data_IF_817018697989
#
_entry.id   IF_817018697989
#
_cell.length_a   1.000
_cell.length_b   1.000
_cell.length_c   1.000
_cell.angle_alpha   90.00
_cell.angle_beta   90.00
_cell.angle_gamma   90.00
#
_symmetry.space_group_name_H-M   'P 1'
#
loop_
_entity.id
_entity.type
_entity.pdbx_description
1 polymer ?
#
# COMPACT_ATOMS: atom_id res chain seq x y z
N UNK A 1 -5.99 -5.20 -0.62
CA UNK A 1 -5.31 -4.69 0.64
C UNK A 1 -6.15 -5.36 2.17
N UNK A 2 -5.89 -5.67 2.89
CA UNK A 2 -6.76 -6.78 3.83
C UNK A 2 -7.25 -5.65 4.94
N UNK A 3 -6.54 -4.98 5.18
CA UNK A 3 -6.74 -4.32 7.09
C UNK A 3 -7.29 -2.85 6.82
N UNK A 4 -8.36 -2.55 7.97
CA UNK A 4 -8.43 -1.25 8.29
C UNK A 4 -7.62 -0.15 8.25
N UNK A 5 -7.88 0.99 8.21
CA UNK A 5 -7.15 2.30 8.09
C UNK A 5 -6.35 1.69 9.52
N UNK A 6 -6.63 1.43 10.65
CA UNK A 6 -6.29 1.39 12.06
C UNK A 6 -5.22 0.72 11.75
N UNK A 7 -5.59 -0.75 11.57
CA UNK A 7 -4.47 -1.83 11.58
C UNK A 7 -3.49 -1.46 10.75
N UNK A 8 -3.76 -0.74 9.42
CA UNK A 8 -2.78 -0.20 8.73
C UNK A 8 -1.31 -0.11 9.30
N UNK A 9 -2.02 1.16 10.35
CA UNK A 9 -1.36 2.05 10.55
C UNK A 9 -0.73 1.18 11.85
N UNK A 10 -1.36 0.59 12.97
CA UNK A 10 -0.45 -0.41 13.71
C UNK A 10 0.59 -1.12 13.31
N UNK A 11 0.28 -1.64 11.84
CA UNK A 11 1.09 -2.20 11.15
C UNK A 11 2.56 -1.51 10.80
N UNK A 12 2.25 -0.63 10.59
CA UNK A 12 3.16 0.75 10.23
C UNK A 12 4.17 0.85 11.43
N UNK A 13 4.29 0.94 12.15
CA UNK A 13 4.47 1.30 13.76
C UNK A 13 5.31 -0.27 14.26
N UNK A 14 4.60 -1.13 14.04
CA UNK A 14 5.41 -2.74 14.37
C UNK A 14 6.41 -3.11 13.12
N UNK A 15 6.27 -2.44 11.76
CA UNK A 15 6.99 -2.38 10.97
C UNK A 15 8.65 -1.67 10.77
N UNK A 16 8.19 -0.29 11.35
CA UNK A 16 9.01 0.24 11.49
C UNK A 16 9.91 -0.48 13.36
N UNK A 17 9.54 -0.50 14.36
CA UNK A 17 9.81 -0.77 15.66
C UNK A 17 10.87 -2.35 14.86
N UNK A 18 10.78 -3.11 14.08
CA UNK A 18 11.26 -4.61 13.40
C UNK A 18 12.85 -4.58 13.13
N UNK A 19 13.24 -2.90 12.74
CA UNK A 19 14.93 -3.09 12.76
C UNK A 19 14.97 -3.68 10.63
N UNK A 20 13.80 -3.69 9.94
CA UNK A 20 13.84 -3.56 8.71
C UNK A 20 14.39 -2.67 7.90
N UNK A 21 15.55 -2.16 7.30
CA UNK A 21 15.27 -1.22 5.87
C UNK A 21 14.60 -1.09 5.24
N UNK A 22 13.32 -1.86 4.59
CA UNK A 22 12.59 -1.83 3.66
C UNK A 22 10.76 -2.45 3.83
N UNK A 23 10.37 -2.10 2.99
CA UNK A 23 8.81 -2.76 3.18
C UNK A 23 8.83 -2.85 1.95
N UNK A 24 8.69 -3.91 1.24
CA UNK A 24 7.61 -4.22 0.12
C UNK A 24 6.12 -4.61 0.09
N UNK A 25 5.37 -4.06 -0.47
CA UNK A 25 3.78 -3.70 -0.22
C UNK A 25 3.22 -3.66 -1.52
N UNK A 26 1.70 -4.39 -1.79
CA UNK A 26 1.07 -4.17 -3.09
C UNK A 26 0.48 -2.02 -2.63
N UNK A 27 0.40 -1.88 -3.82
CA UNK A 27 -0.04 -0.35 -3.93
C UNK A 27 -0.84 -0.09 -5.38
N UNK A 28 -2.06 0.88 -5.48
CA UNK A 28 -2.73 1.13 -6.66
C UNK A 28 -1.98 2.88 -6.73
N UNK A 29 -1.37 2.65 -7.79
CA UNK A 29 -0.93 4.39 -7.90
C UNK A 29 -1.55 5.47 -8.44
N UNK A 30 -2.89 4.43 -9.38
CA UNK A 30 -4.05 5.43 -9.63
C UNK A 30 -5.28 5.92 -9.15
N UNK A 31 -5.10 4.94 -7.72
CA UNK A 31 -6.73 5.12 -7.22
C UNK A 31 -6.16 6.23 -5.98
N UNK A 32 -7.45 6.97 -6.22
CA UNK A 32 -7.17 8.38 -5.06
C UNK A 32 -8.45 8.45 -4.37
N UNK A 33 -8.69 7.21 -3.99
CA UNK A 33 -9.81 7.23 -2.54
C UNK A 33 -9.69 5.70 -1.58
N UNK A 34 -9.13 5.75 -0.26
CA UNK A 34 -8.56 4.82 0.76
C UNK A 34 -9.25 5.36 1.90
N UNK A 35 -11.15 4.41 0.99
CA UNK A 35 -11.91 3.89 2.03
C UNK A 35 -11.76 3.37 2.90
N UNK A 36 -12.43 3.58 4.04
CA UNK A 36 -11.86 2.53 5.30
C UNK A 36 -12.83 1.01 5.29
N UNK A 37 -12.41 -0.03 5.48
CA UNK A 37 -13.04 -1.13 5.57
C UNK A 37 -12.56 -1.47 6.86
N UNK A 38 -13.51 -3.02 7.15
CA UNK A 38 -12.95 -4.12 8.48
C UNK A 38 -11.84 -4.52 7.92
N UNK A 39 -11.59 -4.93 8.69
CA UNK A 39 -9.99 -6.20 8.66
C UNK A 39 -10.88 -7.34 8.45
N UNK A 40 -10.20 -7.93 6.89
CA UNK A 40 -10.54 -9.29 6.50
C UNK A 40 -11.06 -9.08 5.30
N UNK A 41 -11.90 -7.49 4.58
CA UNK A 41 -12.53 -7.33 3.58
C UNK A 41 -10.97 -7.11 2.26
N UNK A 42 -11.82 -6.55 1.04
CA UNK A 42 -10.41 -6.46 0.43
C UNK A 42 -10.92 -4.93 -0.37
N UNK A 43 -9.82 -4.09 -0.32
CA UNK A 43 -10.00 -2.78 -1.14
C UNK A 43 -8.38 -2.73 -2.21
N UNK A 44 -8.56 -2.00 -3.14
CA UNK A 44 -7.27 -1.01 -3.92
C UNK A 44 -6.89 0.11 -2.48
N UNK A 45 -5.41 0.24 -2.47
CA UNK A 45 -4.98 1.42 -1.44
C UNK A 45 -3.85 2.25 -2.06
N UNK A 46 -3.88 3.26 -2.55
CA UNK A 46 -2.64 4.34 -2.50
C UNK A 46 -2.15 4.67 -1.47
N UNK A 47 -0.70 3.98 -1.04
CA UNK A 47 0.03 4.08 -0.04
C UNK A 47 0.20 5.66 0.64
N UNK A 48 0.93 6.27 -1.15
CA UNK A 48 1.08 7.72 -0.95
C UNK A 48 -0.25 8.86 -0.86
N UNK A 49 -1.37 8.21 -0.99
CA UNK A 49 -2.68 9.20 -1.06
C UNK A 49 -3.39 9.05 0.75
N UNK A 50 -3.67 10.19 0.89
CA UNK A 50 -4.70 10.21 2.08
C UNK A 50 -5.49 8.48 3.05
N UNK A 51 -5.04 8.81 4.20
CA UNK A 51 -4.35 9.27 5.05
C UNK A 51 -2.90 8.54 5.27
N UNK A 52 -2.72 7.99 4.90
CA UNK A 52 -1.02 7.39 4.57
C UNK A 52 0.02 8.00 4.40
N UNK A 53 -0.04 8.72 3.11
CA UNK A 53 1.03 9.61 2.61
C UNK A 53 2.32 9.44 3.03
N UNK A 54 2.65 7.89 2.06
CA UNK A 54 3.74 7.50 2.34
C UNK A 54 4.72 8.25 1.31
N UNK A 55 5.89 8.54 1.73
CA UNK A 55 6.60 9.03 0.39
C UNK A 55 7.17 8.29 -1.03
N UNK A 56 7.43 8.63 -2.11
CA UNK A 56 7.67 8.21 -3.05
C UNK A 56 8.20 6.93 -2.76
N UNK A 57 8.06 5.97 -3.37
CA UNK A 57 8.35 4.41 -3.00
C UNK A 57 10.14 4.33 -3.70
N UNK A 58 11.38 3.61 -3.05
CA UNK A 58 12.45 3.48 -3.59
C UNK A 58 12.07 3.02 -5.20
N UNK A 59 11.15 1.69 -5.06
CA UNK A 59 11.22 1.26 -6.35
C UNK A 59 10.11 1.08 -6.47
N UNK A 60 9.41 0.83 -7.95
CA UNK A 60 7.94 0.48 -8.07
C UNK A 60 7.91 -0.88 -9.57
N UNK A 61 7.33 -2.02 -9.45
CA UNK A 61 6.86 -2.98 -10.20
C UNK A 61 5.20 -2.76 -10.42
N UNK A 62 5.05 -2.63 -11.46
CA UNK A 62 4.02 -3.07 -11.86
C UNK A 62 3.59 -4.49 -12.53
N UNK A 63 2.35 -4.47 -11.67
CA UNK A 63 2.12 -6.36 -11.95
C UNK A 63 1.37 -6.90 -13.51
N UNK A 64 1.21 -5.72 -14.05
CA UNK A 64 0.43 -5.96 -15.49
C UNK A 64 -0.51 -6.49 -14.93
N UNK A 65 -1.30 -6.50 -14.12
CA UNK A 65 -2.80 -7.08 -13.65
C UNK A 65 -3.52 -6.85 -14.82
N UNK A 66 -4.37 -8.09 -15.57
CA UNK A 66 -5.30 -8.34 -16.38
C UNK A 66 -6.49 -8.50 -16.24
N UNK A 67 -6.85 -9.04 -14.22
CA UNK A 67 -8.01 -9.27 -13.69
C UNK A 67 -9.01 -8.45 -14.38
N UNK A 68 -10.42 -8.49 -13.54
CA UNK A 68 -11.44 -7.81 -14.45
C UNK A 68 -11.36 -6.96 -15.57
N UNK A 69 -10.85 -7.55 -16.25
CA UNK A 69 -10.61 -6.33 -18.30
C UNK A 69 -9.63 -5.54 -17.75
N UNK A 70 -9.05 -5.89 -16.67
CA UNK A 70 -8.14 -4.82 -16.47
C UNK A 70 -8.33 -3.36 -15.35
N UNK A 71 -9.29 -3.72 -14.99
CA UNK A 71 -9.82 -2.81 -13.69
C UNK A 71 -8.49 -2.34 -12.83
N UNK A 72 -7.71 -2.81 -12.73
CA UNK A 72 -6.38 -2.95 -11.50
C UNK A 72 -5.39 -2.71 -12.30
N UNK A 73 -4.80 -2.40 -13.41
CA UNK A 73 -3.93 -2.38 -14.49
C UNK A 73 -2.72 -1.38 -13.83
N UNK A 74 -2.88 -0.44 -12.55
CA UNK A 74 -1.85 0.37 -11.89
C UNK A 74 -1.72 -0.85 -10.55
N UNK A 75 -2.11 -1.16 -10.37
CA UNK A 75 -1.80 -2.31 -9.22
C UNK A 75 -0.18 -2.60 -9.04
N UNK A 76 0.69 -2.53 -8.10
CA UNK A 76 1.67 -2.53 -8.03
C UNK A 76 2.47 -2.98 -7.17
N UNK A 77 3.45 -3.90 -6.91
CA UNK A 77 4.60 -4.04 -5.84
C UNK A 77 5.45 -2.76 -5.71
N UNK A 78 5.65 -1.81 -5.02
CA UNK A 78 6.12 -1.03 -4.23
C UNK A 78 7.19 -1.08 -3.33
N UNK A 79 8.27 -0.89 -3.29
CA UNK A 79 9.69 -0.86 -2.11
C UNK A 79 9.62 0.39 -1.90
N UNK A 80 9.54 0.60 -0.26
CA UNK A 80 9.40 1.73 0.35
C UNK A 80 10.73 1.73 1.67
N UNK A 81 11.42 2.74 1.74
CA UNK A 81 12.58 3.05 2.57
C UNK A 81 11.45 3.38 4.03
N UNK A 82 11.79 2.47 5.05
CA UNK A 82 10.69 2.67 5.73
C UNK A 82 11.23 3.65 6.91
N UNK A 83 12.35 4.41 6.95
CA UNK A 83 12.69 5.40 7.82
C UNK A 83 11.89 6.88 6.73
N UNK A 84 11.22 7.18 5.58
CA UNK A 84 10.72 8.04 5.09
C UNK A 84 9.23 7.83 5.12
N UNK A 85 8.50 6.43 5.72
CA UNK A 85 7.37 5.91 5.94
C UNK A 85 7.44 7.23 7.52
#
# INVERSE_FOLDING_TARGET
MHFSNKDILNAIENIKSSGSKYLLTTTFTNHHMNFDIVTGDWRPLNLQDKPFNFAAPFRIINENCTELNGEFKDKSMALWEIDKI
#
